data_IF_747487376596
#
_entry.id   IF_747487376596
#
_cell.length_a   1.000
_cell.length_b   1.000
_cell.length_c   1.000
_cell.angle_alpha   90.00
_cell.angle_beta   90.00
_cell.angle_gamma   90.00
#
_symmetry.space_group_name_H-M   'P 1'
#
loop_
_entity.id
_entity.type
_entity.pdbx_description
1 polymer ?
#
# COMPACT_ATOMS: atom_id res chain seq x y z
N UNK A 1 -11.27 -16.40 54.54
CA UNK A 1 -12.36 -16.24 53.51
C UNK A 1 -12.24 -15.13 52.88
N UNK A 2 -11.86 -14.73 51.61
CA UNK A 2 -11.79 -13.24 51.07
C UNK A 2 -10.65 -12.44 51.02
N UNK A 3 -9.49 -13.27 50.27
CA UNK A 3 -8.88 -11.86 49.47
C UNK A 3 -8.21 -12.32 48.22
N UNK A 4 -9.06 -13.32 47.13
CA UNK A 4 -8.15 -14.30 46.40
C UNK A 4 -8.85 -13.78 44.87
N UNK A 5 -9.83 -12.96 45.10
CA UNK A 5 -10.84 -12.72 43.24
C UNK A 5 -10.79 -11.51 43.36
N UNK A 6 -9.50 -10.71 43.27
CA UNK A 6 -9.44 -9.08 42.86
C UNK A 6 -8.26 -9.07 41.78
N UNK A 7 -7.27 -10.44 41.39
CA UNK A 7 -6.14 -10.02 40.40
C UNK A 7 -6.34 -10.53 39.26
N UNK A 8 -7.45 -10.77 38.68
CA UNK A 8 -8.20 -11.60 37.66
C UNK A 8 -8.59 -10.61 36.46
N UNK A 9 -9.21 -9.34 36.56
CA UNK A 9 -9.72 -8.62 35.52
C UNK A 9 -8.89 -7.47 35.02
N UNK A 10 -7.58 -7.65 34.78
CA UNK A 10 -6.59 -6.87 33.96
C UNK A 10 -5.63 -7.36 32.92
N UNK A 11 -5.57 -8.79 32.55
CA UNK A 11 -4.82 -9.29 31.45
C UNK A 11 -5.87 -9.61 30.11
N UNK A 12 -6.60 -9.59 30.05
CA UNK A 12 -7.97 -9.86 28.81
C UNK A 12 -7.88 -8.69 27.69
N UNK A 13 -6.52 -8.02 27.99
CA UNK A 13 -6.72 -6.79 26.43
C UNK A 13 -5.49 -6.87 25.77
N UNK A 14 -4.58 -8.39 25.89
CA UNK A 14 -3.30 -8.22 25.28
C UNK A 14 -3.40 -8.99 24.38
N UNK A 15 -4.58 -10.32 24.21
CA UNK A 15 -4.47 -10.99 23.29
C UNK A 15 -4.88 -11.24 22.12
N UNK A 16 -5.18 -10.27 21.81
CA UNK A 16 -5.40 -9.47 19.71
C UNK A 16 -4.12 -9.59 19.12
N UNK A 17 -2.93 -9.00 19.42
CA UNK A 17 -1.51 -9.53 18.47
C UNK A 17 -1.52 -10.90 17.94
N UNK A 18 -1.25 -10.17 16.19
CA UNK A 18 -1.24 -11.65 15.71
C UNK A 18 0.04 -12.10 15.67
N UNK A 19 1.01 -11.93 16.10
CA UNK A 19 2.07 -12.12 16.93
C UNK A 19 2.59 -12.80 18.07
N UNK A 20 2.32 -13.94 18.50
CA UNK A 20 3.31 -14.48 19.75
C UNK A 20 2.87 -15.66 20.31
N UNK A 21 3.56 -16.81 18.99
CA UNK A 21 3.31 -18.05 19.25
C UNK A 21 4.57 -18.63 18.68
N UNK A 22 5.64 -18.70 19.41
CA UNK A 22 6.86 -19.45 20.03
C UNK A 22 6.76 -19.76 21.21
N UNK A 23 7.16 -20.39 21.72
CA UNK A 23 7.78 -20.81 23.06
C UNK A 23 9.43 -20.78 23.09
N UNK A 24 9.86 -19.49 22.82
CA UNK A 24 11.17 -18.89 23.06
C UNK A 24 10.93 -19.08 24.64
N UNK A 25 12.14 -20.02 25.48
CA UNK A 25 12.16 -19.65 26.92
C UNK A 25 13.29 -18.45 26.81
N UNK A 26 12.56 -17.23 27.46
CA UNK A 26 13.94 -16.01 27.31
C UNK A 26 14.71 -16.62 27.97
N UNK A 27 16.31 -16.56 27.87
CA UNK A 27 17.40 -17.34 28.30
C UNK A 27 17.99 -16.05 29.10
N UNK A 28 17.45 -16.09 30.61
CA UNK A 28 17.96 -15.38 31.29
C UNK A 28 19.05 -14.99 31.60
N UNK A 29 19.69 -14.35 30.14
CA UNK A 29 20.99 -13.92 30.31
C UNK A 29 21.30 -13.03 28.52
N UNK A 30 20.24 -11.91 28.78
CA UNK A 30 20.57 -10.92 27.91
C UNK A 30 20.86 -9.89 28.83
N UNK A 31 21.80 -9.38 28.37
CA UNK A 31 22.46 -8.06 28.67
C UNK A 31 21.49 -6.88 28.51
N UNK A 32 21.34 -5.92 29.69
CA UNK A 32 20.38 -5.00 29.14
C UNK A 32 20.77 -4.07 28.47
N UNK A 33 21.70 -3.96 27.74
CA UNK A 33 22.32 -3.37 26.73
C UNK A 33 21.60 -4.10 25.44
N UNK A 34 21.76 -5.41 24.90
CA UNK A 34 21.23 -5.79 24.29
C UNK A 34 19.48 -6.18 23.84
N UNK A 35 18.91 -5.71 25.11
CA UNK A 35 17.38 -5.52 25.13
C UNK A 35 17.38 -4.48 24.65
N UNK A 36 17.95 -2.75 25.18
CA UNK A 36 17.85 -1.31 24.67
C UNK A 36 18.22 -1.48 23.19
N UNK A 37 19.29 -2.00 22.35
CA UNK A 37 19.52 -1.95 20.99
C UNK A 37 18.34 -2.59 20.44
N UNK A 38 18.21 -4.02 20.93
CA UNK A 38 16.85 -4.21 20.24
C UNK A 38 16.08 -3.92 20.03
N UNK A 39 15.36 -3.08 21.36
CA UNK A 39 14.24 -1.82 21.41
C UNK A 39 14.31 -0.97 19.77
N UNK A 40 15.50 -0.12 19.71
CA UNK A 40 15.98 0.88 18.88
C UNK A 40 15.87 0.12 17.68
N UNK A 41 16.39 -0.90 17.07
CA UNK A 41 15.84 -1.66 16.38
C UNK A 41 14.65 -1.89 15.65
N UNK A 42 13.64 -2.65 16.55
CA UNK A 42 12.44 -2.46 16.06
C UNK A 42 11.81 -1.61 16.39
N UNK A 43 11.85 -0.01 16.60
CA UNK A 43 11.42 1.28 16.39
C UNK A 43 12.08 1.67 15.31
N UNK A 44 13.05 1.71 14.31
CA UNK A 44 13.35 1.57 13.40
C UNK A 44 12.72 1.14 12.55
N UNK A 45 12.45 0.12 12.42
CA UNK A 45 11.69 -1.35 11.68
C UNK A 45 10.64 -0.82 11.03
N UNK A 46 9.74 -0.16 12.35
CA UNK A 46 8.09 0.24 12.41
C UNK A 46 8.16 1.55 11.72
N UNK A 47 9.01 2.46 12.04
CA UNK A 47 8.94 3.68 11.63
C UNK A 47 9.23 3.36 10.09
N UNK A 48 10.39 2.77 9.30
CA UNK A 48 10.55 2.32 8.14
C UNK A 48 9.24 1.52 7.61
N UNK A 49 8.52 0.69 7.98
CA UNK A 49 7.14 0.32 7.71
C UNK A 49 5.86 0.97 7.37
N UNK A 50 6.24 2.09 8.34
CA UNK A 50 4.61 3.25 8.37
C UNK A 50 5.45 3.96 7.21
N UNK A 51 6.18 4.15 6.29
CA UNK A 51 7.33 5.07 5.23
C UNK A 51 6.67 4.85 4.23
N UNK A 52 7.09 3.65 3.91
CA UNK A 52 6.92 1.72 3.18
C UNK A 52 5.51 2.40 2.98
N UNK A 53 4.53 2.19 3.79
CA UNK A 53 3.15 1.86 4.01
C UNK A 53 2.61 3.10 3.26
N UNK A 54 2.82 4.31 3.59
CA UNK A 54 2.40 5.67 3.15
C UNK A 54 2.85 5.63 1.51
N UNK A 55 4.04 5.80 1.65
CA UNK A 55 4.55 5.86 -0.18
C UNK A 55 3.70 4.38 -1.11
N UNK A 56 3.76 2.95 -0.56
CA UNK A 56 2.61 1.94 -1.26
C UNK A 56 1.63 2.49 -1.51
N UNK A 57 0.30 3.18 -0.33
CA UNK A 57 -0.54 3.86 -0.77
C UNK A 57 -0.43 4.80 -1.76
N UNK A 58 0.19 5.90 -1.66
CA UNK A 58 0.71 7.01 -2.69
C UNK A 58 0.51 6.57 -4.17
N UNK A 59 1.52 5.28 -4.31
CA UNK A 59 1.90 4.89 -5.81
C UNK A 59 0.40 4.12 -6.21
N UNK A 60 0.17 3.38 -5.60
CA UNK A 60 -1.42 2.89 -5.67
C UNK A 60 -2.48 3.96 -6.03
N UNK A 61 -2.86 5.22 -5.54
CA UNK A 61 -3.56 6.40 -6.09
C UNK A 61 -3.19 6.75 -6.96
N UNK A 62 -1.98 6.88 -7.19
CA UNK A 62 -1.35 7.39 -8.17
C UNK A 62 -1.74 6.40 -9.95
N UNK A 63 -1.18 5.02 -9.23
CA UNK A 63 -1.92 4.48 -10.76
C UNK A 63 -3.38 4.41 -11.00
N UNK A 64 -4.09 4.69 -9.91
CA UNK A 64 -5.71 4.57 -10.25
C UNK A 64 -6.12 6.17 -11.04
N UNK A 65 -5.32 7.03 -10.90
CA UNK A 65 -5.71 8.41 -11.16
C UNK A 65 -4.80 8.38 -13.14
N UNK A 66 -3.64 7.73 -12.87
CA UNK A 66 -3.05 7.26 -14.21
C UNK A 66 -4.05 6.76 -15.39
N UNK A 67 -4.57 5.51 -15.06
CA UNK A 67 -5.37 4.69 -15.48
C UNK A 67 -6.44 5.56 -16.08
N UNK A 68 -7.55 5.80 -14.71
CA UNK A 68 -8.22 7.29 -15.29
C UNK A 68 -8.36 7.54 -16.33
N UNK A 69 -6.90 9.11 -16.26
CA UNK A 69 -6.55 9.79 -17.39
C UNK A 69 -5.94 8.94 -19.17
N UNK A 70 -5.69 7.98 -18.98
CA UNK A 70 -5.47 6.78 -19.98
C UNK A 70 -6.84 6.51 -20.83
N UNK A 71 -7.95 6.01 -19.45
CA UNK A 71 -9.38 5.91 -20.33
C UNK A 71 -9.74 7.17 -20.70
N UNK A 72 -9.93 8.30 -20.03
CA UNK A 72 -10.27 9.49 -20.82
C UNK A 72 -9.66 10.24 -22.20
N UNK A 73 -8.42 10.09 -22.11
CA UNK A 73 -7.60 10.25 -23.62
C UNK A 73 -7.75 9.43 -24.67
N UNK A 74 -8.48 7.69 -24.20
CA UNK A 74 -8.75 6.97 -25.33
C UNK A 74 -9.62 7.10 -25.75
N UNK A 75 -11.14 7.44 -25.19
CA UNK A 75 -12.29 8.40 -25.69
C UNK A 75 -12.27 9.12 -26.01
N UNK A 76 -11.24 10.55 -25.88
CA UNK A 76 -11.01 11.40 -26.47
C UNK A 76 -10.20 11.45 -28.08
N UNK A 77 -9.42 10.64 -27.66
CA UNK A 77 -8.49 10.27 -29.59
C UNK A 77 -9.15 9.55 -30.21
N UNK A 78 -10.15 8.82 -30.07
CA UNK A 78 -11.38 8.06 -30.53
C UNK A 78 -12.36 8.87 -31.13
N UNK A 79 -12.95 9.89 -30.27
CA UNK A 79 -13.77 11.21 -31.04
C UNK A 79 -12.94 11.98 -32.14
N UNK A 80 -11.50 12.41 -31.72
CA UNK A 80 -10.87 13.09 -32.57
C UNK A 80 -10.52 12.08 -34.13
N UNK A 81 -10.38 10.76 -34.01
CA UNK A 81 -10.39 9.76 -34.90
C UNK A 81 -12.06 10.05 -35.88
N UNK A 82 -12.62 9.84 -34.87
CA UNK A 82 -14.44 10.06 -35.69
C UNK A 82 -14.52 11.19 -36.20
N UNK A 83 -14.31 12.29 -35.80
CA UNK A 83 -14.53 13.57 -36.26
C UNK A 83 -13.90 13.84 -37.85
N UNK A 84 -12.05 13.26 -37.96
CA UNK A 84 -11.24 13.21 -39.03
C UNK A 84 -11.73 12.27 -39.96
N UNK A 85 -12.79 11.37 -39.52
CA UNK A 85 -12.86 10.33 -40.58
C UNK A 85 -14.18 10.75 -41.10
N UNK A 86 -15.67 11.16 -40.44
CA UNK A 86 -16.37 12.13 -40.67
C UNK A 86 -16.33 13.10 -42.27
N UNK A 87 -15.16 13.64 -41.58
CA UNK A 87 -14.99 15.25 -42.73
C UNK A 87 -14.51 14.94 -43.92
N UNK A 88 -14.92 15.41 -45.08
CA UNK A 88 -14.81 15.24 -45.95
C UNK A 88 -12.92 16.33 -46.39
N UNK A 89 -13.15 17.22 -45.38
CA UNK A 89 -11.84 18.13 -45.80
C UNK A 89 -10.71 17.68 -45.52
N UNK A 90 -10.60 15.97 -44.66
CA UNK A 90 -9.32 15.48 -44.35
C UNK A 90 -9.15 14.40 -45.55
N UNK A 91 -10.16 13.65 -46.12
CA UNK A 91 -10.45 12.86 -47.35
C UNK A 91 -9.69 13.04 -48.41
N UNK A 92 -9.59 14.47 -48.83
CA UNK A 92 -8.96 14.88 -49.84
C UNK A 92 -7.22 15.11 -49.99
N UNK A 93 -7.00 15.09 -49.36
CA UNK A 93 -5.14 14.78 -49.12
C UNK A 93 -4.23 13.35 -49.43
N UNK A 94 -5.16 12.37 -49.61
CA UNK A 94 -4.90 11.33 -49.74
C UNK A 94 -4.62 10.93 -51.04
N UNK A 95 -3.68 11.11 -52.00
CA UNK A 95 -3.28 10.50 -53.41
C UNK A 95 -4.29 9.65 -53.70
N UNK A 96 -5.00 8.95 -54.22
CA UNK A 96 -4.97 7.77 -54.68
C UNK A 96 -4.41 7.08 -55.18
N UNK A 97 -3.46 6.30 -54.95
CA UNK A 97 -2.57 5.43 -55.63
C UNK A 97 -3.59 4.45 -56.41
N UNK A 98 -3.63 4.98 -57.36
CA UNK A 98 -4.29 4.02 -59.27
C UNK A 98 -3.64 3.28 -59.49
N UNK A 99 -3.87 2.07 -59.65
CA UNK A 99 -3.66 0.60 -60.19
C UNK A 99 -1.90 0.20 -59.65
#
# INVERSE_FOLDING_TARGET
>A
MSNKENRDLQTENYKNAPFLNSGVSISLDSNPDDEVEKQRLISQILERQNTLDDLSSRVDSVKVENLKLKSENQVLGQYIENLMAASSVFQSASPKAKK
#
